data_IF_419924335281
#
_entry.id   IF_419924335281
#
_cell.length_a   1.000
_cell.length_b   1.000
_cell.length_c   1.000
_cell.angle_alpha   90.00
_cell.angle_beta   90.00
_cell.angle_gamma   90.00
#
_symmetry.space_group_name_H-M   'P 1'
#
loop_
_entity.id
_entity.type
_entity.pdbx_description
1 polymer ?
#
# COMPACT_ATOMS: atom_id res chain seq x y z
N UNK A 1 35.61 -14.70 19.46
CA UNK A 1 35.06 -16.34 18.91
C UNK A 1 33.84 -16.93 19.92
N UNK A 2 32.59 -16.64 18.91
CA UNK A 2 32.21 -17.58 17.92
C UNK A 2 31.26 -18.77 18.54
N UNK A 3 30.38 -19.03 17.81
CA UNK A 3 29.62 -18.85 16.89
C UNK A 3 27.70 -18.63 17.50
N UNK A 4 27.11 -17.83 17.05
CA UNK A 4 24.98 -18.13 17.30
C UNK A 4 25.01 -19.29 16.22
N UNK A 5 24.21 -20.39 16.11
CA UNK A 5 24.13 -20.89 14.92
C UNK A 5 22.44 -20.21 14.43
N UNK A 6 22.55 -20.14 13.41
CA UNK A 6 21.64 -20.25 12.43
C UNK A 6 21.09 -18.73 11.87
N UNK A 7 22.38 -17.97 11.05
CA UNK A 7 21.49 -17.75 9.92
C UNK A 7 20.75 -17.50 8.97
N UNK A 8 19.42 -17.71 9.25
CA UNK A 8 18.17 -18.35 8.37
C UNK A 8 17.01 -17.73 8.83
N UNK A 9 17.15 -16.10 8.71
CA UNK A 9 16.02 -15.31 8.72
C UNK A 9 16.13 -14.47 7.20
N UNK A 10 17.10 -14.91 6.04
CA UNK A 10 16.54 -14.37 4.71
C UNK A 10 16.36 -15.18 3.75
N UNK A 11 15.49 -16.43 4.36
CA UNK A 11 14.67 -17.79 2.98
C UNK A 11 13.37 -17.47 3.25
N UNK A 12 12.35 -16.67 4.57
CA UNK A 12 10.52 -17.02 4.67
C UNK A 12 10.31 -16.13 4.25
N UNK A 13 10.41 -14.63 3.56
CA UNK A 13 9.89 -13.75 3.44
C UNK A 13 9.16 -14.13 2.09
N UNK A 14 9.86 -15.11 1.09
CA UNK A 14 9.24 -15.63 0.05
C UNK A 14 8.51 -16.44 -0.21
N UNK A 15 8.10 -17.43 1.13
CA UNK A 15 7.07 -18.38 0.75
C UNK A 15 5.34 -18.58 0.49
N UNK A 16 5.27 -17.08 0.62
CA UNK A 16 3.70 -16.68 1.31
C UNK A 16 2.70 -17.07 0.50
N UNK A 17 3.16 -17.37 -0.88
CA UNK A 17 1.89 -17.10 -2.01
C UNK A 17 2.69 -18.50 -3.54
N UNK A 18 3.49 -18.55 -3.11
CA UNK A 18 3.92 -20.12 -4.30
C UNK A 18 3.82 -21.53 -3.51
N UNK A 19 4.01 -21.58 -2.41
CA UNK A 19 4.02 -22.81 -1.47
C UNK A 19 2.51 -23.80 -1.53
N UNK A 20 1.77 -22.62 -1.57
CA UNK A 20 0.26 -23.40 -1.42
C UNK A 20 -0.25 -23.61 -2.88
N UNK A 21 -0.37 -24.64 -3.53
CA UNK A 21 -0.46 -25.20 -5.05
C UNK A 21 -1.14 -24.40 -5.80
N UNK A 22 -1.03 -23.42 -6.55
CA UNK A 22 -1.34 -22.10 -7.01
C UNK A 22 -2.62 -22.79 -8.29
N UNK A 23 -3.80 -23.23 -8.40
CA UNK A 23 -4.36 -23.26 -9.36
C UNK A 23 -4.07 -22.66 -10.54
N UNK A 24 -3.77 -22.95 -11.89
CA UNK A 24 -3.80 -22.21 -12.76
C UNK A 24 -4.59 -21.29 -12.81
N UNK A 25 -5.73 -20.80 -12.15
CA UNK A 25 -7.26 -19.86 -12.39
C UNK A 25 -6.64 -19.06 -11.27
N UNK A 26 -5.59 -19.15 -9.85
CA UNK A 26 -5.48 -18.43 -9.27
C UNK A 26 -4.30 -17.71 -9.53
N UNK A 27 -3.62 -18.21 -10.82
CA UNK A 27 -1.94 -17.51 -11.18
C UNK A 27 -2.13 -16.08 -11.58
N UNK A 28 -1.28 -14.86 -11.08
CA UNK A 28 -1.71 -13.75 -11.33
C UNK A 28 -1.41 -13.63 -13.34
N UNK A 29 -2.41 -13.16 -13.60
CA UNK A 29 -1.91 -13.31 -15.71
C UNK A 29 -0.93 -11.93 -15.69
N UNK A 30 -0.12 -12.31 -16.78
CA UNK A 30 1.02 -10.98 -17.01
C UNK A 30 0.28 -9.62 -17.43
N UNK A 31 1.19 -8.85 -17.25
CA UNK A 31 0.96 -7.44 -17.84
C UNK A 31 0.28 -7.27 -19.16
N UNK A 32 -0.36 -6.82 -19.39
CA UNK A 32 -1.06 -6.69 -20.74
C UNK A 32 -1.20 -7.65 -21.35
N UNK A 33 -1.65 -9.14 -20.73
CA UNK A 33 -1.62 -10.46 -21.22
C UNK A 33 -3.04 -10.51 -22.16
N UNK A 34 -3.83 -9.79 -21.74
CA UNK A 34 -5.00 -9.35 -22.77
C UNK A 34 -4.77 -8.96 -23.86
N UNK A 35 -3.65 -8.48 -24.37
CA UNK A 35 -3.37 -7.44 -25.44
C UNK A 35 -2.71 -8.69 -26.52
N UNK A 36 -2.72 -9.90 -25.94
CA UNK A 36 -1.44 -11.00 -27.16
C UNK A 36 -2.53 -11.96 -27.30
N UNK A 37 -4.16 -11.77 -26.98
CA UNK A 37 -5.29 -12.66 -27.08
C UNK A 37 -6.10 -11.90 -28.00
N UNK A 38 -6.42 -11.07 -27.30
CA UNK A 38 -7.28 -10.20 -28.33
C UNK A 38 -6.87 -9.37 -30.03
N UNK A 39 -7.75 -10.11 -31.24
CA UNK A 39 -7.52 -9.39 -32.32
C UNK A 39 -7.15 -8.10 -32.23
N UNK A 40 -6.18 -7.84 -33.21
CA UNK A 40 -6.20 -6.25 -33.22
C UNK A 40 -7.37 -5.11 -33.76
N UNK A 41 -8.57 -6.18 -34.53
CA UNK A 41 -9.77 -5.75 -34.78
C UNK A 41 -10.97 -5.02 -34.19
N UNK A 42 -10.16 -5.67 -32.44
CA UNK A 42 -10.90 -5.24 -31.16
C UNK A 42 -9.88 -4.39 -30.63
N UNK A 43 -9.02 -4.29 -30.58
CA UNK A 43 -8.42 -2.90 -29.93
C UNK A 43 -9.10 -1.53 -30.44
N UNK A 44 -9.47 -0.57 -29.37
CA UNK A 44 -9.86 0.20 -29.55
C UNK A 44 -8.75 1.27 -30.75
N UNK A 45 -9.03 2.02 -31.35
CA UNK A 45 -7.89 3.07 -32.12
C UNK A 45 -6.82 3.45 -31.36
N UNK A 46 -5.91 3.29 -32.49
CA UNK A 46 -4.76 3.87 -31.33
C UNK A 46 -4.81 5.31 -30.90
N UNK A 47 -4.47 5.84 -29.85
CA UNK A 47 -4.36 7.11 -29.24
C UNK A 47 -3.37 7.88 -30.45
N UNK A 48 -4.20 9.51 -30.58
CA UNK A 48 -3.46 10.15 -31.17
C UNK A 48 -1.74 10.72 -30.21
N UNK A 49 -0.98 11.06 -31.71
CA UNK A 49 0.23 11.61 -30.73
C UNK A 49 -0.23 12.95 -29.90
N UNK A 50 0.49 12.54 -28.79
CA UNK A 50 0.30 14.26 -28.13
C UNK A 50 0.85 14.98 -28.58
N UNK A 51 0.54 16.47 -28.52
CA UNK A 51 0.71 17.31 -28.74
C UNK A 51 2.43 17.85 -28.90
N UNK A 52 3.22 18.65 -29.78
CA UNK A 52 4.43 18.58 -29.75
C UNK A 52 4.19 20.27 -28.61
N UNK A 53 4.62 20.68 -27.46
CA UNK A 53 5.01 21.85 -27.08
C UNK A 53 6.19 22.07 -27.61
N UNK A 54 5.52 23.21 -28.08
CA UNK A 54 6.96 24.96 -28.16
C UNK A 54 7.07 25.62 -27.58
N UNK A 55 8.07 26.47 -27.85
CA UNK A 55 8.60 27.85 -26.79
C UNK A 55 7.56 28.83 -26.92
N UNK A 56 7.22 29.10 -27.99
CA UNK A 56 5.50 29.36 -27.81
C UNK A 56 4.40 29.27 -27.02
N UNK A 57 4.22 27.87 -26.61
CA UNK A 57 3.22 27.44 -25.57
C UNK A 57 3.68 27.76 -24.60
N UNK A 58 5.02 28.07 -24.12
CA UNK A 58 5.07 28.33 -22.42
C UNK A 58 5.49 29.60 -22.26
N UNK A 59 3.99 30.18 -22.49
CA UNK A 59 4.04 31.64 -21.90
C UNK A 59 4.19 31.68 -20.04
N UNK A 60 5.71 32.19 -19.43
CA UNK A 60 5.50 32.80 -18.44
C UNK A 60 5.66 33.86 -18.14
N UNK A 61 4.41 34.41 -17.63
CA UNK A 61 4.54 36.11 -17.34
C UNK A 61 5.76 36.37 -16.58
N UNK A 62 6.23 37.52 -16.97
CA UNK A 62 7.11 38.49 -15.79
C UNK A 62 7.22 38.77 -14.55
N UNK A 63 7.97 37.98 -13.31
CA UNK A 63 7.73 38.46 -11.99
C UNK A 63 7.54 39.63 -12.27
N UNK A 64 6.68 39.57 -10.81
CA UNK A 64 6.06 41.07 -10.25
C UNK A 64 7.35 41.63 -9.32
N UNK A 65 7.17 42.65 -9.51
CA UNK A 65 8.90 43.27 -9.25
C UNK A 65 8.65 43.07 -7.52
N UNK A 66 10.35 42.94 -7.07
CA UNK A 66 10.63 42.71 -5.48
C UNK A 66 10.23 43.58 -5.09
N UNK A 67 9.65 43.65 -4.21
CA UNK A 67 9.45 45.24 -3.06
C UNK A 67 10.32 44.36 -1.39
N UNK A 68 11.16 45.10 -1.20
CA UNK A 68 11.55 44.67 -0.08
C UNK A 68 10.75 44.99 1.32
N UNK A 69 10.30 43.63 1.79
CA UNK A 69 9.65 43.84 3.45
C UNK A 69 10.17 44.71 3.80
N UNK A 70 9.87 45.72 4.61
CA UNK A 70 10.53 45.91 6.98
C UNK A 70 10.55 45.09 7.54
N UNK A 71 10.98 45.04 8.27
CA UNK A 71 11.05 43.41 8.94
C UNK A 71 10.28 43.91 10.14
N UNK A 72 8.93 43.00 10.12
CA UNK A 72 7.64 43.34 10.92
C UNK A 72 7.77 42.66 12.41
N UNK A 73 7.91 43.51 13.16
CA UNK A 73 7.94 43.43 14.72
C UNK A 73 6.63 43.16 15.05
N UNK A 74 5.64 42.05 14.91
CA UNK A 74 4.50 41.70 16.07
C UNK A 74 4.33 40.06 16.10
N UNK A 75 3.96 39.77 16.94
CA UNK A 75 3.49 38.57 17.62
C UNK A 75 2.77 37.94 17.40
N UNK A 76 1.58 37.56 16.46
CA UNK A 76 0.17 37.05 16.17
C UNK A 76 -0.04 35.89 16.90
N UNK A 77 -1.20 35.83 17.73
CA UNK A 77 -1.68 34.46 18.77
C UNK A 77 -1.32 33.42 18.02
N UNK A 78 -1.12 32.24 18.22
CA UNK A 78 -0.79 30.91 17.48
C UNK A 78 -2.35 29.96 18.02
N UNK A 79 -2.85 29.60 16.61
CA UNK A 79 -4.13 29.32 16.57
C UNK A 79 -4.30 27.71 17.15
N UNK A 80 -4.95 27.84 18.02
CA UNK A 80 -5.29 26.41 19.06
C UNK A 80 -4.92 25.26 18.33
N UNK A 81 -4.35 24.15 18.92
CA UNK A 81 -4.72 22.73 18.52
C UNK A 81 -5.66 21.88 18.62
N UNK A 82 -7.00 22.10 17.92
CA UNK A 82 -7.92 20.98 18.52
C UNK A 82 -7.48 19.72 18.20
N UNK A 83 -7.13 19.02 19.36
CA UNK A 83 -6.92 17.40 19.41
C UNK A 83 -7.59 17.01 19.18
N UNK A 84 -7.86 16.11 17.37
CA UNK A 84 -9.06 15.24 17.24
C UNK A 84 -8.64 13.81 17.77
N UNK A 85 -9.87 13.32 18.80
CA UNK A 85 -9.27 11.97 19.62
C UNK A 85 -9.16 10.73 18.29
N UNK A 86 -8.11 10.06 18.97
CA UNK A 86 -8.00 9.21 18.36
C UNK A 86 -8.76 7.60 18.20
N UNK A 87 -9.50 7.41 16.88
CA UNK A 87 -10.39 6.21 17.40
C UNK A 87 -9.85 4.79 17.17
N UNK A 88 -8.90 4.66 18.35
CA UNK A 88 -8.19 3.38 18.04
C UNK A 88 -9.46 2.45 19.62
N UNK A 89 -10.17 1.91 18.97
CA UNK A 89 -10.79 0.56 19.41
C UNK A 89 -10.02 -0.80 20.09
N UNK A 90 -10.58 -0.08 21.34
CA UNK A 90 -9.50 -1.49 22.50
C UNK A 90 -10.80 -2.64 22.58
N UNK A 91 -9.93 -3.40 21.56
CA UNK A 91 -10.57 -5.07 21.49
C UNK A 91 -9.83 -5.62 22.93
N UNK A 92 -11.26 -5.87 23.70
CA UNK A 92 -10.80 -6.87 25.21
C UNK A 92 -10.71 -7.91 24.41
N UNK A 93 -9.82 -9.14 25.68
CA UNK A 93 -9.52 -10.72 24.68
C UNK A 93 -10.78 -11.48 25.23
N UNK A 94 -11.35 -11.78 24.54
CA UNK A 94 -12.38 -13.13 24.43
C UNK A 94 -11.13 -14.42 24.90
N UNK A 95 -11.67 -15.05 26.11
CA UNK A 95 -11.17 -16.39 26.51
C UNK A 95 -11.24 -17.52 25.88
N UNK A 96 -10.31 -17.46 24.56
CA UNK A 96 -10.76 -18.71 23.88
C UNK A 96 -9.91 -20.09 24.05
N UNK A 97 -9.51 -20.44 25.55
CA UNK A 97 -8.61 -21.64 25.80
C UNK A 97 -9.25 -22.64 26.21
N UNK A 98 -10.67 -22.36 27.00
CA UNK A 98 -11.33 -23.24 27.44
C UNK A 98 -12.29 -23.97 27.39
N UNK A 99 -12.51 -23.13 25.72
CA UNK A 99 -13.71 -24.05 25.17
C UNK A 99 -12.91 -25.25 24.05
N UNK A 100 -12.03 -24.93 23.72
CA UNK A 100 -11.19 -25.82 22.97
C UNK A 100 -10.83 -26.92 23.55
N UNK A 101 -9.96 -26.42 25.25
CA UNK A 101 -9.53 -27.94 25.85
C UNK A 101 -11.30 -28.66 26.31
N UNK A 102 -12.24 -28.23 26.52
CA UNK A 102 -13.97 -29.01 26.28
C UNK A 102 -13.85 -30.10 25.57
N UNK A 103 -13.50 -29.31 24.16
CA UNK A 103 -13.99 -30.20 22.99
C UNK A 103 -12.91 -31.64 22.50
N UNK A 104 -11.49 -31.05 23.32
CA UNK A 104 -10.85 -31.99 23.38
C UNK A 104 -10.92 -33.67 24.16
N UNK A 105 -11.28 -33.35 25.49
CA UNK A 105 -11.64 -33.72 26.40
C UNK A 105 -13.55 -34.53 26.17
N UNK A 106 -14.52 -34.01 25.73
CA UNK A 106 -15.47 -34.60 25.10
C UNK A 106 -15.13 -35.46 24.19
N UNK A 107 -14.06 -35.24 22.95
CA UNK A 107 -14.13 -36.61 21.77
C UNK A 107 -12.68 -37.37 22.33
N UNK A 108 -12.56 -37.50 23.82
CA UNK A 108 -12.22 -38.79 24.42
C UNK A 108 -12.42 -39.39 25.21
N UNK A 109 -13.58 -38.54 25.73
CA UNK A 109 -14.68 -39.57 26.70
C UNK A 109 -15.78 -39.78 25.50
N UNK A 110 -15.95 -40.24 24.27
CA UNK A 110 -17.16 -40.83 23.79
C UNK A 110 -16.41 -42.14 23.01
N UNK A 111 -16.31 -42.94 23.39
CA UNK A 111 -15.49 -44.29 22.87
C UNK A 111 -16.11 -44.87 21.56
#
# INVERSE_FOLDING_TARGET
MGNSPDGRSGLYTNLSITSCGISFYMTPVQPAGLLTVVSPSFLPPAAAPEPVFTDADVSEPPLPPVVARSPTTSPGPLSTDEKRPNGQTRVAPLPLPLAAFAMVLASLLLP
#
